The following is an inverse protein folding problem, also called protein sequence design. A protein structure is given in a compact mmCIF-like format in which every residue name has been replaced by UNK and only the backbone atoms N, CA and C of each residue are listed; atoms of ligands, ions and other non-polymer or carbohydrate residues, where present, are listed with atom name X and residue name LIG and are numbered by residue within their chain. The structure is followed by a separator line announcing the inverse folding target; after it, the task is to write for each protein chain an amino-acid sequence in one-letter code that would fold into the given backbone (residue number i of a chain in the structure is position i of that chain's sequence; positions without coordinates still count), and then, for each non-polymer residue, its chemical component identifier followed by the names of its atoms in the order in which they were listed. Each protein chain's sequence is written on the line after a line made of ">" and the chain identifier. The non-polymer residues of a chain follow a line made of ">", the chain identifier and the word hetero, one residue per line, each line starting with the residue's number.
data_IF_661213843041
#
_entry.id   IF_661213843041
#
_cell.length_a   1.000
_cell.length_b   1.000
_cell.length_c   1.000
_cell.angle_alpha   90.00
_cell.angle_beta   90.00
_cell.angle_gamma   90.00
#
_symmetry.space_group_name_H-M   'P 1'
#
loop_
_entity.id
_entity.type
_entity.pdbx_description
1 polymer ?
#
# COMPACT_ATOMS: atom_id res chain seq x y z
N UNK A 1 -14.28 23.72 5.55
CA UNK A 1 -13.93 24.78 4.73
C UNK A 1 -13.99 25.85 3.75
N UNK A 2 -13.19 25.10 3.14
CA UNK A 2 -12.83 24.79 1.72
C UNK A 2 -14.16 24.18 0.22
N UNK A 3 -14.65 23.09 1.39
CA UNK A 3 -15.43 22.71 0.59
C UNK A 3 -17.02 22.94 1.35
N UNK A 4 -17.10 24.31 1.95
CA UNK A 4 -18.51 24.69 2.36
C UNK A 4 -19.09 23.59 3.89
N UNK A 5 -18.84 22.49 3.65
CA UNK A 5 -18.92 21.78 5.25
C UNK A 5 -18.87 21.93 6.63
N UNK A 6 -17.83 23.00 6.52
CA UNK A 6 -17.93 23.37 7.75
C UNK A 6 -19.02 24.42 8.65
N UNK A 7 -19.69 24.03 9.42
CA UNK A 7 -21.02 24.38 9.92
C UNK A 7 -21.43 25.85 9.94
N UNK A 8 -19.74 26.43 10.98
CA UNK A 8 -19.32 27.89 11.08
C UNK A 8 -19.03 28.79 10.29
N UNK A 9 -18.05 28.19 9.34
CA UNK A 9 -17.30 29.07 8.76
C UNK A 9 -17.15 28.84 7.30
N UNK A 10 -17.35 29.89 6.47
CA UNK A 10 -18.01 29.94 5.29
C UNK A 10 -16.34 30.87 4.45
N UNK A 11 -16.02 30.49 3.65
CA UNK A 11 -14.67 31.13 2.84
C UNK A 11 -15.18 32.31 1.83
N UNK A 12 -15.29 33.24 1.94
CA UNK A 12 -15.86 35.01 1.18
C UNK A 12 -14.52 34.89 -0.18
N UNK A 13 -14.87 35.90 -1.33
CA UNK A 13 -14.32 36.32 -1.77
C UNK A 13 -12.92 37.21 -1.20
N UNK A 14 -12.14 37.29 -1.49
CA UNK A 14 -11.09 37.95 -0.65
C UNK A 14 -10.67 37.82 0.38
N UNK A 15 -11.08 36.96 1.08
CA UNK A 15 -10.43 36.14 2.27
C UNK A 15 -8.83 35.71 1.92
N UNK A 16 -7.60 36.27 3.35
CA UNK A 16 -6.55 35.48 3.15
C UNK A 16 -6.47 34.31 3.96
N UNK A 17 -5.84 33.01 3.37
CA UNK A 17 -5.52 31.82 3.40
C UNK A 17 -4.24 31.56 3.86
N UNK A 18 -3.56 31.24 4.45
CA UNK A 18 -2.00 31.38 4.57
C UNK A 18 -1.70 29.45 5.28
N UNK A 19 -1.34 29.00 4.52
CA UNK A 19 -0.72 27.69 4.70
C UNK A 19 0.94 28.00 4.95
N UNK A 20 0.79 27.77 6.23
CA UNK A 20 2.21 27.58 7.15
C UNK A 20 2.93 26.37 7.12
N UNK A 21 2.53 25.86 6.20
CA UNK A 21 3.32 24.41 6.21
C UNK A 21 4.12 23.81 4.71
N UNK A 22 4.30 22.76 4.64
CA UNK A 22 5.24 22.37 3.37
C UNK A 22 4.36 21.03 3.53
N UNK A 23 3.63 20.22 1.73
CA UNK A 23 3.41 19.10 1.60
C UNK A 23 4.26 18.30 2.03
N UNK A 24 4.25 17.01 3.12
CA UNK A 24 4.54 16.11 3.05
C UNK A 24 4.45 14.97 2.40
N UNK A 25 5.19 14.57 1.61
CA UNK A 25 5.18 13.60 0.46
C UNK A 25 4.55 12.47 0.93
N UNK A 26 3.46 12.41 -0.54
CA UNK A 26 2.54 11.41 -0.79
C UNK A 26 0.92 12.33 -0.20
N UNK A 27 1.12 14.04 0.00
CA UNK A 27 -0.18 14.76 0.31
C UNK A 27 -0.43 15.72 -0.85
N UNK A 28 0.52 15.20 -1.70
CA UNK A 28 0.64 16.52 -2.87
C UNK A 28 -0.85 16.79 -3.35
N UNK A 29 -1.11 15.41 -3.70
CA UNK A 29 -2.37 15.79 -4.51
C UNK A 29 -3.72 16.51 -3.42
N UNK A 30 -3.75 15.86 -2.35
CA UNK A 30 -5.09 16.69 -1.60
C UNK A 30 -4.61 17.96 -0.80
N UNK A 31 -3.09 18.39 -0.69
CA UNK A 31 -3.48 20.07 -0.71
C UNK A 31 -3.77 20.61 -2.23
N UNK A 32 -2.88 20.07 -2.94
CA UNK A 32 -3.51 21.07 -4.77
C UNK A 32 -5.08 20.53 -4.68
N UNK A 33 -5.78 19.56 -4.20
CA UNK A 33 -7.42 20.04 -4.22
C UNK A 33 -7.81 20.76 -3.20
N UNK A 34 -7.54 21.14 -2.22
CA UNK A 34 -7.86 22.12 -1.24
C UNK A 34 -7.22 23.68 -1.80
N UNK A 35 -5.87 23.82 -2.16
CA UNK A 35 -6.08 24.86 -3.06
C UNK A 35 -6.87 25.48 -4.03
N UNK A 36 -7.15 24.13 -4.95
CA UNK A 36 -8.53 24.49 -6.00
C UNK A 36 -9.62 25.17 -5.20
N UNK A 37 -10.43 24.22 -4.04
CA UNK A 37 -11.25 25.04 -3.69
C UNK A 37 -11.25 26.13 -3.60
N UNK A 38 -10.25 26.55 -2.64
CA UNK A 38 -10.03 27.88 -2.15
C UNK A 38 -9.58 29.04 -3.12
N UNK A 39 -9.06 28.85 -4.09
CA UNK A 39 -8.67 29.35 -5.51
C UNK A 39 -10.35 29.99 -6.46
N UNK A 40 -11.12 28.67 -6.21
CA UNK A 40 -12.39 29.00 -6.90
C UNK A 40 -13.86 29.53 -6.02
N UNK A 41 -13.07 29.85 -4.79
CA UNK A 41 -13.94 30.66 -3.76
C UNK A 41 -13.59 32.54 -4.14
N UNK A 42 -12.42 32.52 -4.31
CA UNK A 42 -11.51 33.92 -4.84
C UNK A 42 -10.72 34.49 -3.83
N UNK A 43 -10.87 33.51 -2.93
CA UNK A 43 -9.91 33.53 -2.07
C UNK A 43 -8.16 33.72 -2.32
N UNK A 44 -7.27 34.83 -1.66
CA UNK A 44 -6.15 35.07 -1.83
C UNK A 44 -5.16 33.57 -0.77
N UNK A 45 -4.60 33.14 -1.43
CA UNK A 45 -4.11 32.04 -1.00
C UNK A 45 -2.43 31.96 -0.63
N UNK A 46 -2.09 32.18 0.45
CA UNK A 46 -0.18 32.20 0.84
C UNK A 46 0.18 30.65 0.63
N UNK A 47 0.61 30.80 -0.41
CA UNK A 47 1.77 29.08 -0.09
C UNK A 47 2.98 28.97 -0.77
N UNK A 48 4.11 28.41 -0.45
CA UNK A 48 5.08 28.24 -0.97
C UNK A 48 5.69 29.46 -1.67
N UNK A 49 5.30 30.14 -2.23
CA UNK A 49 5.75 31.42 -2.67
C UNK A 49 5.84 32.63 -1.68
N UNK A 50 5.98 31.95 -0.29
CA UNK A 50 6.10 33.14 0.48
C UNK A 50 7.46 32.39 1.29
N UNK A 51 9.00 32.48 1.19
CA UNK A 51 9.71 31.62 1.48
C UNK A 51 10.05 31.66 3.28
N UNK A 52 9.20 32.73 3.84
CA UNK A 52 9.29 32.90 5.31
C UNK A 52 8.85 32.18 6.12
N UNK A 53 7.12 31.76 5.45
CA UNK A 53 6.23 31.40 6.11
C UNK A 53 6.24 30.12 7.08
N UNK A 54 7.48 28.80 6.09
CA UNK A 54 7.50 27.90 7.34
C UNK A 54 9.10 27.62 6.91
N UNK A 55 9.39 27.02 8.21
CA UNK A 55 11.00 26.11 8.12
C UNK A 55 10.46 25.07 8.10
N UNK A 56 11.59 24.34 8.09
CA UNK A 56 12.07 22.73 8.72
C UNK A 56 12.25 22.94 10.10
N UNK A 57 11.99 21.52 10.45
CA UNK A 57 11.86 21.59 11.63
C UNK A 57 13.06 20.28 11.69
N UNK A 58 13.83 20.20 10.94
CA UNK A 58 15.04 19.37 11.20
C UNK A 58 15.81 19.88 10.40
N UNK A 59 17.14 19.88 10.64
CA UNK A 59 18.92 20.43 10.91
C UNK A 59 19.34 20.07 9.38
N UNK A 60 19.39 21.14 7.99
CA UNK A 60 20.06 20.89 6.88
C UNK A 60 21.31 20.67 7.11
N UNK A 61 22.10 20.45 5.65
CA UNK A 61 23.30 19.78 6.18
C UNK A 61 24.19 20.60 6.52
N UNK A 62 24.12 22.21 6.73
CA UNK A 62 25.39 22.77 7.58
C UNK A 62 25.05 23.17 8.72
N UNK A 63 24.01 22.84 9.68
CA UNK A 63 23.64 22.34 11.13
C UNK A 63 24.05 20.76 11.24
N UNK A 64 23.83 19.81 10.54
CA UNK A 64 24.35 18.63 10.52
C UNK A 64 25.83 18.29 10.81
N UNK A 65 26.31 19.62 10.00
CA UNK A 65 27.74 19.17 9.91
C UNK A 65 28.53 20.14 11.26
N UNK A 66 27.51 21.26 11.69
CA UNK A 66 27.82 22.29 12.69
C UNK A 66 27.87 21.13 13.65
N UNK A 67 27.10 20.15 14.10
CA UNK A 67 26.86 19.05 15.14
C UNK A 67 28.08 18.19 14.79
N UNK A 68 28.28 17.59 13.80
CA UNK A 68 29.41 16.47 13.69
C UNK A 68 30.76 17.48 14.56
N UNK A 69 31.40 18.52 13.68
CA UNK A 69 32.36 19.43 14.46
C UNK A 69 32.44 19.77 15.77
N UNK A 70 31.33 19.79 16.25
CA UNK A 70 31.23 20.34 17.93
C UNK A 70 31.35 19.10 18.74
N UNK A 71 30.55 18.08 18.49
CA UNK A 71 30.68 16.31 18.95
C UNK A 71 32.34 15.69 18.35
N UNK A 72 32.72 15.97 17.17
CA UNK A 72 33.65 15.01 16.89
C UNK A 72 33.45 13.34 17.45
N UNK A 73 32.52 12.92 16.92
CA UNK A 73 32.16 11.70 17.46
C UNK A 73 33.27 10.44 16.75
N UNK A 74 33.62 9.73 17.83
CA UNK A 74 34.62 8.60 17.82
C UNK A 74 33.97 7.79 15.90
N UNK A 75 32.39 7.29 16.99
CA UNK A 75 31.17 6.28 15.92
C UNK A 75 30.28 7.33 15.69
N UNK A 76 29.56 6.54 14.70
CA UNK A 76 28.77 7.98 13.94
C UNK A 76 27.36 6.79 13.47
N UNK A 77 26.38 6.50 14.14
CA UNK A 77 25.14 6.05 13.46
C UNK A 77 24.16 7.20 13.16
N UNK A 78 24.26 7.68 11.73
CA UNK A 78 22.65 8.35 11.46
C UNK A 78 21.24 7.48 11.29
N UNK A 79 20.75 7.88 12.11
CA UNK A 79 19.71 7.69 12.41
C UNK A 79 18.44 8.80 11.61
N UNK A 80 17.14 8.50 11.86
CA UNK A 80 15.80 9.28 11.62
C UNK A 80 15.81 10.22 10.27
N UNK A 81 15.15 8.83 9.63
CA UNK A 81 15.20 9.13 7.85
C UNK A 81 15.39 7.67 7.02
N UNK A 82 14.47 7.96 5.89
CA UNK A 82 14.78 6.79 4.98
C UNK A 82 16.12 6.28 4.90
N UNK A 83 16.52 5.43 3.89
CA UNK A 83 18.20 4.73 3.52
C UNK A 83 18.39 6.24 2.60
N UNK A 84 18.05 6.34 2.01
CA UNK A 84 19.17 7.46 1.05
C UNK A 84 19.18 8.59 1.96
N UNK A 85 18.17 9.48 3.26
CA UNK A 85 18.82 10.03 3.86
C UNK A 85 19.79 9.94 5.31
N UNK A 86 20.06 8.53 5.41
CA UNK A 86 21.24 8.31 6.39
C UNK A 86 22.33 7.48 5.48
N UNK A 87 22.15 7.44 4.27
CA UNK A 87 23.49 7.32 3.54
C UNK A 87 23.73 8.40 3.29
N UNK A 88 23.03 9.69 3.14
CA UNK A 88 23.51 11.18 2.28
C UNK A 88 24.48 11.50 4.12
N UNK A 89 23.56 11.07 4.95
CA UNK A 89 24.65 11.93 6.43
C UNK A 89 25.23 11.08 6.65
N UNK A 90 26.04 9.57 6.60
CA UNK A 90 26.88 8.68 6.32
C UNK A 90 28.19 9.69 5.39
N UNK A 91 28.02 10.13 4.28
CA UNK A 91 28.75 11.16 3.44
C UNK A 91 28.82 12.33 4.09
N UNK A 92 28.14 13.46 4.90
CA UNK A 92 28.04 14.72 5.64
C UNK A 92 28.52 14.59 6.69
N UNK A 93 28.78 13.33 7.83
CA UNK A 93 29.84 12.77 8.46
C UNK A 93 31.35 12.25 8.21
N UNK A 94 31.81 11.62 6.93
CA UNK A 94 32.86 11.61 6.24
C UNK A 94 33.75 12.94 5.58
N UNK A 95 32.59 13.76 5.52
CA UNK A 95 33.23 14.93 4.92
C UNK A 95 33.76 15.73 6.47
N UNK A 96 33.08 15.77 7.35
CA UNK A 96 33.60 16.32 8.45
C UNK A 96 34.71 15.72 9.39
N UNK A 97 35.39 14.66 8.79
CA UNK A 97 36.41 13.88 9.35
C UNK A 97 36.38 12.54 9.97
N UNK A 98 34.88 12.00 10.63
CA UNK A 98 34.64 10.75 11.30
C UNK A 98 35.10 9.89 10.15
N UNK A 99 36.20 8.44 10.15
CA UNK A 99 36.23 8.00 9.58
C UNK A 99 35.31 6.82 9.07
N UNK A 100 35.01 6.22 7.70
CA UNK A 100 34.25 5.97 7.08
C UNK A 100 33.89 4.17 7.49
N UNK A 101 34.97 3.61 8.21
CA UNK A 101 35.14 2.36 8.95
C UNK A 101 33.99 2.73 10.43
N UNK A 102 33.75 3.83 10.86
CA UNK A 102 33.49 4.12 12.10
C UNK A 102 31.69 4.74 11.86
N UNK A 103 31.67 4.31 10.66
CA UNK A 103 30.09 4.83 10.31
C UNK A 103 29.17 3.54 10.31
N UNK A 104 28.31 3.76 10.85
CA UNK A 104 27.43 2.12 10.93
C UNK A 104 25.85 2.95 10.32
N UNK A 105 25.56 2.35 9.27
CA UNK A 105 24.50 2.56 8.64
C UNK A 105 23.38 1.28 9.49
N UNK A 106 22.37 1.60 9.69
CA UNK A 106 21.64 0.21 10.53
C UNK A 106 20.32 0.25 9.76
N UNK A 107 19.46 -1.13 10.17
CA UNK A 107 18.30 -0.91 9.92
C UNK A 107 17.36 -1.78 11.07
N UNK A 108 16.09 -1.12 11.42
CA UNK A 108 15.25 -1.56 12.30
C UNK A 108 15.61 -2.98 12.65
N UNK A 109 15.70 -3.18 14.17
CA UNK A 109 16.20 -4.52 14.47
C UNK A 109 17.82 -5.13 14.72
N UNK A 110 18.43 -4.15 14.12
CA UNK A 110 19.86 -3.90 14.41
C UNK A 110 20.49 -4.02 15.43
N UNK A 111 20.78 -4.99 16.09
CA UNK A 111 22.21 -4.82 17.36
C UNK A 111 23.26 -4.65 17.12
N UNK A 112 23.79 -3.37 17.62
CA UNK A 112 25.02 -2.74 17.56
C UNK A 112 26.06 -2.84 18.82
N UNK A 113 27.21 -3.68 19.00
CA UNK A 113 27.82 -3.60 20.05
C UNK A 113 28.94 -2.22 19.89
N UNK A 114 28.99 -1.29 20.86
CA UNK A 114 30.23 -0.32 20.86
C UNK A 114 31.10 -0.28 21.81
N UNK A 115 32.20 -0.64 21.72
CA UNK A 115 33.20 -0.55 22.95
C UNK A 115 34.03 0.53 22.59
N UNK A 116 34.75 1.03 23.41
CA UNK A 116 35.81 1.97 23.40
C UNK A 116 36.39 2.37 22.21
N UNK A 117 36.79 0.91 21.57
CA UNK A 117 37.63 1.19 20.00
C UNK A 117 37.01 0.40 18.95
N UNK A 118 36.00 -0.11 19.28
CA UNK A 118 35.51 -0.80 18.08
C UNK A 118 33.66 -0.14 18.31
N UNK A 119 33.16 -0.79 17.07
CA UNK A 119 31.53 -0.59 16.77
C UNK A 119 31.62 -1.70 15.73
N UNK A 120 30.32 -2.73 16.07
CA UNK A 120 30.39 -4.00 15.25
C UNK A 120 28.99 -4.27 15.24
N UNK A 121 27.75 -5.06 14.12
CA UNK A 121 26.96 -5.77 14.57
C UNK A 121 27.52 -6.78 15.41
N UNK A 122 26.32 -7.07 16.18
CA UNK A 122 26.71 -8.30 16.84
C UNK A 122 25.07 -9.74 16.56
N UNK A 123 24.32 -9.03 16.32
CA UNK A 123 23.05 -9.48 15.77
C UNK A 123 21.66 -8.73 15.25
N UNK A 124 20.98 -9.15 15.26
CA UNK A 124 18.98 -8.72 14.83
C UNK A 124 17.84 -9.59 15.74
N UNK A 125 17.45 -8.63 16.45
CA UNK A 125 15.93 -8.83 17.01
C UNK A 125 14.78 -9.10 16.18
N UNK A 126 14.07 -9.08 16.40
CA UNK A 126 12.42 -9.50 15.59
C UNK A 126 12.02 -7.88 15.82
N UNK A 127 12.09 -7.24 14.57
CA UNK A 127 11.23 -5.86 14.36
C UNK A 127 10.64 -6.00 13.24
N UNK A 128 9.47 -5.16 13.08
CA UNK A 128 8.72 -4.87 12.06
C UNK A 128 7.17 -3.60 12.42
N UNK A 129 6.68 -3.70 11.83
CA UNK A 129 5.56 -3.03 11.50
C UNK A 129 4.03 -3.63 12.07
N UNK A 130 3.56 -3.17 12.83
CA UNK A 130 2.62 -3.36 13.90
C UNK A 130 1.26 -2.21 12.81
N UNK A 131 0.03 -2.59 12.67
CA UNK A 131 -0.94 -1.72 11.87
C UNK A 131 -1.74 -1.51 12.91
N UNK A 132 -2.27 -0.29 13.04
CA UNK A 132 -3.63 -0.30 13.98
C UNK A 132 -4.82 0.14 13.10
N UNK A 133 -6.00 -0.02 13.44
CA UNK A 133 -6.85 0.20 12.61
C UNK A 133 -8.04 1.18 13.12
N UNK A 134 -7.77 2.42 13.04
CA UNK A 134 -7.95 3.63 13.52
C UNK A 134 -9.54 3.62 14.35
N UNK A 135 -10.75 2.77 13.51
CA UNK A 135 -11.75 2.85 13.80
C UNK A 135 -12.23 1.61 14.74
N UNK A 136 -11.52 0.75 14.96
CA UNK A 136 -11.74 -0.50 15.97
C UNK A 136 -10.73 0.12 17.06
N UNK A 137 -9.39 0.97 17.25
CA UNK A 137 -8.68 0.89 17.93
C UNK A 137 -7.86 -0.62 18.11
N UNK A 138 -7.94 -1.43 17.23
CA UNK A 138 -7.12 -2.84 17.60
C UNK A 138 -6.02 -2.57 16.17
N UNK A 139 -4.83 -3.65 17.11
CA UNK A 139 -3.76 -3.96 15.52
C UNK A 139 -4.39 -5.12 15.02
N UNK A 140 -4.06 -4.92 13.76
CA UNK A 140 -4.41 -5.62 12.36
C UNK A 140 -2.91 -6.17 11.65
N UNK A 141 -3.22 -7.55 11.31
CA UNK A 141 -2.00 -8.57 10.64
C UNK A 141 -1.69 -7.59 9.32
N UNK A 142 -0.68 -7.45 9.12
CA UNK A 142 0.07 -7.09 7.96
C UNK A 142 -0.98 -7.82 6.31
N UNK A 143 -1.00 -9.43 6.93
CA UNK A 143 -1.56 -10.07 6.21
C UNK A 143 -3.44 -9.56 5.69
N UNK A 144 -3.75 -8.87 6.63
CA UNK A 144 -5.51 -8.23 6.26
C UNK A 144 -5.18 -6.53 5.54
N UNK A 145 -4.07 -6.64 5.81
CA UNK A 145 -3.36 -5.08 5.24
C UNK A 145 -3.36 -5.35 3.62
N UNK A 146 -2.56 -6.36 3.26
CA UNK A 146 -2.23 -7.03 1.49
C UNK A 146 -3.32 -7.49 1.43
N UNK A 147 -4.52 -8.43 1.88
CA UNK A 147 -5.60 -8.53 1.52
C UNK A 147 -6.61 -7.47 0.96
N UNK A 148 -6.26 -6.44 1.87
CA UNK A 148 -6.98 -5.31 1.51
C UNK A 148 -6.41 -4.57 0.14
N UNK A 149 -5.21 -4.44 0.34
CA UNK A 149 -4.53 -4.11 -0.85
C UNK A 149 -4.87 -4.76 -2.06
N UNK A 150 -5.02 -5.80 -2.11
CA UNK A 150 -4.90 -7.10 -3.51
C UNK A 150 -6.50 -6.79 -3.95
N UNK A 151 -7.63 -6.69 -3.01
CA UNK A 151 -9.11 -6.60 -3.18
C UNK A 151 -8.99 -4.92 -3.45
N UNK A 152 -8.35 -3.64 -3.23
CA UNK A 152 -8.52 -2.42 -4.03
C UNK A 152 -7.95 -2.42 -5.44
N UNK A 153 -6.59 -2.76 -5.34
CA UNK A 153 -6.10 -2.63 -6.13
C UNK A 153 -6.27 -4.13 -7.85
N UNK A 154 -6.92 -5.24 -7.93
CA UNK A 154 -7.16 -6.20 -8.56
C UNK A 154 -8.64 -6.60 -8.35
N UNK A 155 -9.60 -6.30 -7.79
CA UNK A 155 -10.92 -6.27 -7.45
C UNK A 155 -10.93 -7.83 -6.99
N UNK A 156 -12.53 -8.27 -6.87
CA UNK A 156 -12.89 -9.80 -6.31
C UNK A 156 -13.91 -10.14 -7.42
N UNK A 157 -13.81 -11.61 -7.57
CA UNK A 157 -14.55 -12.73 -8.11
C UNK A 157 -14.64 -14.23 -7.39
N UNK A 158 -16.01 -13.64 -7.19
CA UNK A 158 -16.80 -14.62 -6.32
C UNK A 158 -17.59 -15.46 -6.83
N UNK A 159 -17.73 -17.47 -7.01
CA UNK A 159 -18.21 -18.11 -7.54
C UNK A 159 -18.69 -19.19 -6.60
N UNK A 160 -19.64 -19.74 -6.38
CA UNK A 160 -20.18 -20.73 -5.61
C UNK A 160 -20.69 -21.78 -6.77
N UNK A 161 -20.11 -22.73 -6.83
CA UNK A 161 -20.16 -23.63 -8.37
C UNK A 161 -20.77 -25.18 -7.93
N UNK A 162 -22.21 -25.11 -8.56
CA UNK A 162 -22.73 -26.62 -8.36
C UNK A 162 -22.54 -27.14 -9.47
N UNK A 163 -21.89 -28.61 -9.50
CA UNK A 163 -21.69 -29.44 -10.98
C UNK A 163 -22.76 -31.11 -10.92
N UNK A 164 -22.98 -30.93 -11.71
CA UNK A 164 -23.61 -32.47 -11.98
C UNK A 164 -22.88 -33.52 -12.35
N UNK A 165 -21.93 -34.38 -11.64
CA UNK A 165 -21.21 -35.48 -12.33
C UNK A 165 -21.31 -36.38 -13.40
N UNK A 166 -22.81 -36.99 -13.19
CA UNK A 166 -23.40 -37.76 -14.51
C UNK A 166 -23.13 -36.75 -15.81
N UNK A 167 -23.61 -35.61 -15.88
CA UNK A 167 -23.59 -34.95 -16.97
C UNK A 167 -22.37 -33.79 -17.30
N UNK A 168 -21.08 -33.93 -16.07
CA UNK A 168 -20.39 -33.34 -15.96
C UNK A 168 -20.72 -31.79 -16.70
N UNK A 169 -22.21 -31.19 -16.24
CA UNK A 169 -21.99 -29.72 -16.48
C UNK A 169 -22.52 -28.96 -14.91
N UNK A 170 -22.44 -27.38 -15.21
CA UNK A 170 -22.83 -26.68 -14.61
C UNK A 170 -24.48 -26.64 -14.36
N UNK A 171 -24.70 -26.51 -12.77
CA UNK A 171 -26.15 -26.43 -12.56
C UNK A 171 -26.76 -24.70 -12.67
N UNK A 172 -27.88 -24.50 -12.78
CA UNK A 172 -27.96 -23.20 -13.09
C UNK A 172 -28.09 -22.64 -11.75
N UNK A 173 -28.26 -23.50 -10.29
CA UNK A 173 -28.10 -22.77 -8.79
C UNK A 173 -26.85 -22.13 -9.05
N UNK A 174 -25.64 -22.44 -9.59
CA UNK A 174 -24.10 -22.03 -9.47
C UNK A 174 -24.29 -20.42 -9.55
N UNK A 175 -23.40 -19.66 -8.84
CA UNK A 175 -23.66 -18.06 -8.93
C UNK A 175 -22.54 -17.80 -9.11
N UNK A 176 -22.24 -16.29 -9.91
CA UNK A 176 -21.12 -15.51 -9.71
C UNK A 176 -21.28 -14.48 -9.78
N UNK A 177 -20.46 -13.72 -8.99
CA UNK A 177 -20.32 -12.32 -8.90
C UNK A 177 -19.01 -11.55 -9.11
N UNK A 178 -18.98 -10.11 -9.69
CA UNK A 178 -17.93 -9.47 -9.83
C UNK A 178 -17.91 -8.23 -8.75
N UNK A 179 -16.87 -7.83 -8.29
CA UNK A 179 -16.61 -6.21 -7.67
C UNK A 179 -15.35 -5.82 -7.59
N UNK A 180 -15.46 -4.58 -8.87
CA UNK A 180 -13.89 -4.19 -9.56
C UNK A 180 -13.44 -4.44 -10.16
N UNK A 181 -13.76 -5.52 -11.04
CA UNK A 181 -12.79 -6.09 -12.32
C UNK A 181 -13.58 -5.88 -13.56
N UNK A 182 -15.17 -5.12 -13.46
CA UNK A 182 -16.06 -4.60 -14.83
C UNK A 182 -16.81 -4.00 -14.28
N UNK A 183 -17.18 -2.91 -14.96
CA UNK A 183 -18.24 -1.90 -15.12
C UNK A 183 -20.12 -2.99 -14.83
N UNK A 184 -21.23 -2.40 -14.64
CA UNK A 184 -22.36 -3.13 -14.32
C UNK A 184 -22.56 -3.77 -15.67
N UNK A 185 -22.99 -2.95 -16.56
CA UNK A 185 -22.99 -3.26 -17.74
C UNK A 185 -22.44 -4.69 -18.43
N UNK A 186 -21.36 -4.76 -17.62
CA UNK A 186 -20.34 -5.88 -18.80
C UNK A 186 -20.06 -6.99 -17.60
N UNK A 187 -20.75 -7.00 -16.51
CA UNK A 187 -20.30 -8.50 -15.76
C UNK A 187 -21.04 -9.02 -15.79
N UNK A 188 -22.42 -9.05 -16.74
CA UNK A 188 -23.09 -10.48 -17.16
C UNK A 188 -22.61 -11.19 -18.40
N UNK A 189 -21.65 -9.46 -19.31
CA UNK A 189 -21.00 -10.69 -20.50
C UNK A 189 -19.57 -11.84 -19.55
N UNK A 190 -19.06 -10.89 -18.43
CA UNK A 190 -18.03 -11.63 -17.73
C UNK A 190 -18.04 -12.86 -17.66
N UNK A 191 -19.30 -12.93 -16.68
CA UNK A 191 -19.75 -13.89 -16.09
C UNK A 191 -20.24 -15.38 -16.78
N UNK A 192 -20.94 -15.06 -18.07
CA UNK A 192 -21.00 -15.95 -19.44
C UNK A 192 -19.71 -16.24 -19.81
N UNK A 193 -18.80 -16.33 -20.05
CA UNK A 193 -17.93 -15.84 -20.57
C UNK A 193 -16.91 -17.11 -19.78
N UNK A 194 -16.86 -16.28 -18.18
CA UNK A 194 -16.23 -18.17 -17.39
C UNK A 194 -17.13 -18.97 -17.17
N UNK A 195 -18.73 -18.80 -17.16
CA UNK A 195 -19.19 -20.13 -17.12
C UNK A 195 -19.21 -21.32 -18.39
N UNK A 196 -19.02 -20.29 -19.73
CA UNK A 196 -19.08 -21.20 -20.94
C UNK A 196 -17.74 -21.99 -20.82
N UNK A 197 -16.50 -21.20 -20.31
CA UNK A 197 -15.34 -21.79 -19.81
C UNK A 197 -14.91 -23.38 -19.09
N UNK A 198 -16.08 -22.93 -17.94
CA UNK A 198 -16.12 -23.90 -17.33
C UNK A 198 -16.82 -25.48 -17.86
N UNK A 199 -18.09 -24.77 -18.38
CA UNK A 199 -18.56 -26.09 -19.07
C UNK A 199 -17.92 -26.97 -19.68
N UNK A 200 -16.66 -26.35 -20.71
CA UNK A 200 -15.93 -26.95 -21.57
C UNK A 200 -14.63 -27.90 -20.48
N UNK A 201 -14.11 -27.15 -19.12
CA UNK A 201 -13.25 -27.52 -18.69
C UNK A 201 -13.78 -28.93 -17.45
N UNK A 202 -15.23 -28.84 -17.72
CA UNK A 202 -16.43 -29.87 -16.54
C UNK A 202 -16.60 -30.81 -17.08
N UNK A 203 -16.52 -30.95 -18.92
CA UNK A 203 -16.52 -31.89 -19.47
C UNK A 203 -15.06 -32.67 -20.07
N UNK A 204 -14.37 -31.82 -19.54
CA UNK A 204 -12.49 -32.36 -20.38
C UNK A 204 -12.50 -32.94 -18.98
N UNK A 205 -13.16 -32.88 -17.85
CA UNK A 205 -12.30 -33.49 -16.25
C UNK A 205 -12.82 -34.73 -16.06
N UNK A 206 -11.96 -35.49 -15.14
CA UNK A 206 -11.93 -36.86 -15.14
C UNK A 206 -13.03 -37.34 -14.02
N UNK A 207 -13.04 -38.29 -13.61
CA UNK A 207 -13.82 -39.01 -12.53
C UNK A 207 -13.16 -38.47 -11.26
N UNK A 208 -11.81 -38.53 -11.31
CA UNK A 208 -11.54 -38.54 -9.95
C UNK A 208 -11.24 -36.71 -9.48
N UNK A 209 -11.16 -35.80 -10.34
CA UNK A 209 -11.78 -34.63 -9.93
C UNK A 209 -12.81 -34.18 -9.22
N UNK A 210 -14.03 -34.91 -10.60
CA UNK A 210 -15.54 -34.79 -10.30
C UNK A 210 -15.84 -35.33 -8.77
N UNK A 211 -15.21 -36.29 -8.12
CA UNK A 211 -15.66 -36.71 -7.07
C UNK A 211 -14.68 -36.40 -6.05
N UNK A 212 -13.96 -35.25 -6.09
CA UNK A 212 -13.33 -35.10 -5.06
C UNK A 212 -13.34 -33.44 -4.83
N UNK A 213 -13.98 -33.14 -3.97
CA UNK A 213 -14.31 -31.88 -3.92
C UNK A 213 -13.45 -30.78 -3.65
N UNK A 214 -12.49 -31.15 -3.16
CA UNK A 214 -11.10 -30.61 -2.96
C UNK A 214 -10.28 -29.97 -3.81
N UNK A 215 -10.25 -31.35 -4.99
CA UNK A 215 -9.78 -31.44 -6.32
C UNK A 215 -10.46 -30.25 -7.48
N UNK A 216 -12.11 -30.45 -7.27
CA UNK A 216 -13.02 -29.69 -7.89
C UNK A 216 -12.60 -28.09 -7.73
N UNK A 217 -12.84 -27.83 -6.76
CA UNK A 217 -12.34 -26.26 -6.24
C UNK A 217 -11.57 -25.63 -6.61
N UNK A 218 -10.14 -26.65 -6.27
CA UNK A 218 -8.84 -26.17 -6.85
C UNK A 218 -8.86 -26.01 -8.55
N UNK A 219 -9.60 -27.08 -9.37
CA UNK A 219 -9.28 -26.95 -10.46
C UNK A 219 -9.82 -25.66 -11.07
N UNK A 220 -11.52 -25.61 -10.77
CA UNK A 220 -12.12 -24.64 -10.92
C UNK A 220 -11.44 -22.91 -10.67
N UNK A 221 -11.11 -23.60 -9.32
CA UNK A 221 -10.50 -21.77 -8.79
C UNK A 221 -9.07 -21.42 -10.24
N UNK A 222 -8.65 -22.57 -9.99
CA UNK A 222 -7.24 -22.42 -11.60
C UNK A 222 -7.64 -22.03 -12.42
N UNK A 223 -8.72 -22.77 -12.79
CA UNK A 223 -9.28 -22.33 -14.35
C UNK A 223 -9.89 -20.42 -14.46
N UNK A 224 -10.18 -20.37 -13.16
CA UNK A 224 -11.22 -18.59 -13.25
C UNK A 224 -9.65 -17.59 -13.19
N UNK A 225 -8.35 -18.25 -12.06
CA UNK A 225 -7.52 -17.13 -11.74
C UNK A 225 -6.90 -17.42 -13.16
N UNK A 226 -6.73 -18.09 -14.10
CA UNK A 226 -6.22 -18.53 -15.65
C UNK A 226 -6.69 -17.32 -16.75
N UNK A 227 -8.12 -17.29 -16.73
CA UNK A 227 -9.32 -16.95 -17.52
C UNK A 227 -9.25 -14.75 -16.76
N UNK A 228 -9.30 -14.81 -15.71
CA UNK A 228 -9.05 -13.64 -15.18
C UNK A 228 -8.29 -12.94 -15.36
N UNK A 229 -6.53 -13.58 -15.53
CA UNK A 229 -5.36 -13.29 -15.42
C UNK A 229 -5.04 -13.04 -16.96
N UNK A 230 -5.72 -13.87 -18.28
CA UNK A 230 -5.00 -13.58 -19.82
C UNK A 230 -6.11 -12.09 -20.17
N UNK A 231 -7.72 -11.84 -19.59
CA UNK A 231 -8.39 -11.03 -19.76
C UNK A 231 -8.23 -9.67 -19.20
N UNK A 232 -7.44 -9.22 -17.82
CA UNK A 232 -6.94 -8.00 -17.14
C UNK A 232 -5.24 -8.12 -16.74
N UNK A 233 -4.48 -8.88 -17.09
CA UNK A 233 -3.41 -8.82 -16.56
C UNK A 233 -2.84 -8.94 -15.23
N UNK A 234 -4.32 -8.83 -14.25
CA UNK A 234 -4.23 -8.91 -12.90
C UNK A 234 -4.86 -10.34 -12.40
N UNK A 235 -4.21 -10.46 -11.03
CA UNK A 235 -4.58 -11.96 -10.13
C UNK A 235 -5.92 -10.90 -9.27
N UNK A 236 -7.02 -11.13 -9.54
CA UNK A 236 -8.14 -10.42 -8.64
C UNK A 236 -8.04 -11.57 -7.36
N UNK A 237 -8.78 -11.20 -6.49
CA UNK A 237 -9.10 -12.30 -4.81
C UNK A 237 -9.93 -13.47 -5.38
N UNK A 238 -10.03 -14.22 -5.44
CA UNK A 238 -10.94 -15.22 -6.00
C UNK A 238 -11.80 -16.05 -4.91
N UNK A 239 -12.69 -16.21 -4.60
CA UNK A 239 -13.22 -16.60 -3.38
C UNK A 239 -14.34 -17.47 -4.28
N UNK A 240 -13.54 -18.93 -4.20
CA UNK A 240 -14.31 -20.16 -5.03
C UNK A 240 -14.76 -21.25 -4.05
N UNK A 241 -15.49 -21.55 -4.16
CA UNK A 241 -16.62 -23.02 -3.69
C UNK A 241 -16.93 -23.64 -4.96
N UNK A 242 -17.17 -25.16 -4.61
CA UNK A 242 -17.28 -25.77 -5.66
C UNK A 242 -17.89 -27.09 -5.31
N UNK A 243 -18.82 -27.66 -5.43
CA UNK A 243 -19.46 -28.51 -5.02
C UNK A 243 -19.75 -29.64 -6.05
N UNK A 244 -19.77 -31.23 -5.91
CA UNK A 244 -20.64 -31.96 -7.29
C UNK A 244 -21.75 -33.07 -6.62
N UNK A 245 -22.35 -32.95 -7.46
CA UNK A 245 -23.84 -34.26 -7.05
C UNK A 245 -23.70 -35.07 -8.06
#
# INVERSE_FOLDING_TARGET
>A
MATDEHRHISIKPNDLVIISAKAIPGNEASVSAVLNFLIKKEAKVAYQEFDNIHVSGHAAQEEQKLMLRLIKPKFFLPVHGEYNHVARHKQTAISCGVPEKNIYLMEDGDQVEVGPAFIKKVGTIKSGKSYVDNQSNLSIDTSIVQQREEVASAGVFAATIFVNKNKQALLESSQFSSLGLVGFKDEKHLIKEIQGGLEVLLKSSNAEILNNPKKLEDHTRNFIRKALFKKFRKYPAIICHAHSF
#
